data_IF_758943188829
#
_entry.id   IF_758943188829
#
_cell.length_a   1.000
_cell.length_b   1.000
_cell.length_c   1.000
_cell.angle_alpha   90.00
_cell.angle_beta   90.00
_cell.angle_gamma   90.00
#
_symmetry.space_group_name_H-M   'P 1'
#
loop_
_entity.id
_entity.type
_entity.pdbx_description
1 polymer ?
#
# COMPACT_ATOMS: atom_id res chain seq x y z
N UNK A 1 27.42 -3.61 17.95
CA UNK A 1 26.44 -2.06 17.22
C UNK A 1 24.93 -1.78 18.34
N UNK A 2 25.22 -0.34 18.28
CA UNK A 2 23.63 -0.39 18.59
C UNK A 2 22.46 -0.51 17.91
N UNK A 3 21.31 -1.61 18.83
CA UNK A 3 20.27 -1.91 18.21
C UNK A 3 19.51 -0.90 17.35
N UNK A 4 19.12 -0.91 15.81
CA UNK A 4 18.57 0.11 15.05
C UNK A 4 17.59 0.09 15.49
N UNK A 5 16.14 1.28 14.92
CA UNK A 5 14.84 1.44 15.95
C UNK A 5 14.21 1.99 14.36
N UNK A 6 13.24 1.23 14.59
CA UNK A 6 12.11 1.56 13.05
C UNK A 6 10.74 2.41 13.87
N UNK A 7 10.31 3.30 13.41
CA UNK A 7 8.95 3.39 13.13
C UNK A 7 8.00 3.17 12.15
N UNK A 8 6.88 2.02 11.88
CA UNK A 8 6.10 1.69 11.30
C UNK A 8 5.00 2.26 11.20
N UNK A 9 4.76 3.32 10.28
CA UNK A 9 2.98 4.16 10.38
C UNK A 9 2.31 3.36 9.37
N UNK A 10 1.21 2.66 9.76
CA UNK A 10 0.52 1.67 8.98
C UNK A 10 0.68 0.10 9.72
N UNK A 11 1.89 -0.02 10.38
CA UNK A 11 1.95 -1.47 10.88
C UNK A 11 1.49 -2.54 11.18
N UNK A 12 -0.44 -1.78 11.53
CA UNK A 12 -0.99 -3.00 11.42
C UNK A 12 -1.98 -3.21 10.50
N UNK A 13 -1.65 -2.65 9.29
CA UNK A 13 -2.07 -3.22 7.81
C UNK A 13 -1.49 -4.52 7.43
N UNK A 14 -1.85 -4.67 6.19
CA UNK A 14 -1.47 -5.50 5.17
C UNK A 14 -0.02 -5.89 5.20
N UNK A 15 0.74 -4.74 4.59
CA UNK A 15 2.16 -4.77 4.15
C UNK A 15 3.03 -4.16 5.52
N UNK A 16 2.69 -3.32 6.23
CA UNK A 16 2.79 -2.98 7.50
C UNK A 16 3.45 -3.72 8.65
N UNK A 17 2.29 -4.59 8.63
CA UNK A 17 2.58 -5.79 9.76
C UNK A 17 3.67 -7.16 9.28
N UNK A 18 3.92 -7.17 8.34
CA UNK A 18 5.03 -8.14 7.32
C UNK A 18 6.14 -6.78 7.85
N UNK A 19 6.58 -5.50 7.53
CA UNK A 19 7.68 -5.12 7.54
C UNK A 19 8.01 -4.89 8.89
N UNK A 20 6.92 -4.73 10.28
CA UNK A 20 6.93 -4.88 11.29
C UNK A 20 7.83 -6.47 12.12
N UNK A 21 7.09 -7.70 11.20
CA UNK A 21 7.67 -8.95 11.50
C UNK A 21 8.79 -8.64 11.05
N UNK A 22 9.49 -8.60 9.87
CA UNK A 22 10.83 -9.02 9.25
C UNK A 22 11.72 -7.93 9.59
N UNK A 23 11.39 -6.57 10.53
CA UNK A 23 12.18 -5.83 11.43
C UNK A 23 12.39 -6.59 12.83
N UNK A 24 11.64 -7.11 13.49
CA UNK A 24 11.69 -8.25 14.89
C UNK A 24 12.57 -9.30 14.37
N UNK A 25 12.38 -9.68 13.62
CA UNK A 25 13.56 -11.18 13.04
C UNK A 25 14.86 -10.59 12.83
N UNK A 26 14.73 -9.06 12.78
CA UNK A 26 16.17 -8.66 12.65
C UNK A 26 17.06 -8.09 13.80
N UNK A 27 16.20 -8.22 14.81
CA UNK A 27 16.85 -7.56 16.32
C UNK A 27 17.01 -5.84 16.14
N UNK A 28 16.00 -5.55 15.41
CA UNK A 28 15.50 -3.92 15.56
C UNK A 28 14.67 -3.48 16.59
N UNK A 29 14.69 -2.89 17.76
CA UNK A 29 13.57 -1.98 18.07
C UNK A 29 12.56 -1.35 17.31
N UNK A 30 11.59 -2.23 16.86
CA UNK A 30 10.20 -1.79 16.27
C UNK A 30 8.78 -1.29 17.00
N UNK A 31 9.04 -0.03 16.32
CA UNK A 31 7.32 0.70 17.15
C UNK A 31 5.89 0.71 15.38
N UNK A 32 5.44 0.52 16.28
CA UNK A 32 4.00 0.50 14.95
C UNK A 32 3.13 1.71 15.16
N UNK A 33 3.09 2.56 14.42
CA UNK A 33 2.18 3.92 14.56
C UNK A 33 0.96 3.59 13.74
N UNK A 34 -0.23 3.71 14.01
CA UNK A 34 -1.80 3.58 13.54
C UNK A 34 -2.85 4.59 14.65
N UNK A 35 -4.16 4.71 13.94
CA UNK A 35 -5.06 4.98 14.07
C UNK A 35 -5.68 3.90 15.71
N UNK A 36 -5.43 2.65 15.30
CA UNK A 36 -6.28 1.93 16.36
C UNK A 36 -5.13 0.64 16.84
N UNK A 37 -3.63 1.28 17.24
CA UNK A 37 -2.50 0.77 17.41
C UNK A 37 -2.50 -0.66 17.34
N UNK A 38 -2.74 -1.45 17.85
CA UNK A 38 -2.46 -3.08 17.67
C UNK A 38 -3.42 -3.40 16.87
N UNK A 39 -2.74 -4.75 15.37
CA UNK A 39 -3.62 -4.68 14.74
C UNK A 39 -4.57 -6.31 15.26
N UNK A 40 -5.94 -6.16 14.63
CA UNK A 40 -6.79 -7.06 14.44
C UNK A 40 -6.31 -8.13 13.48
N UNK A 41 -5.80 -9.59 14.34
CA UNK A 41 -4.58 -9.91 14.01
C UNK A 41 -5.31 -11.08 12.85
N UNK A 42 -7.25 -11.22 12.85
CA UNK A 42 -8.15 -11.67 11.97
C UNK A 42 -7.85 -11.21 10.40
N UNK A 43 -7.25 -9.84 10.46
CA UNK A 43 -7.45 -9.15 8.89
C UNK A 43 -6.49 -8.55 8.53
N UNK A 44 -4.95 -9.32 9.28
CA UNK A 44 -3.91 -9.12 8.46
C UNK A 44 -3.34 -10.84 8.75
N UNK A 45 -3.70 -11.71 9.40
CA UNK A 45 -2.99 -12.88 9.16
C UNK A 45 -4.07 -14.14 9.20
N UNK A 46 -3.95 -15.33 8.96
CA UNK A 46 -4.38 -16.52 9.09
C UNK A 46 -4.74 -17.01 10.37
N UNK A 47 -4.44 -16.43 11.47
CA UNK A 47 -5.22 -16.64 13.08
C UNK A 47 -5.48 -15.75 13.45
N UNK A 48 -6.65 -16.06 14.09
CA UNK A 48 -6.89 -14.56 15.44
C UNK A 48 -6.46 -14.77 16.60
N UNK A 49 -4.84 -15.39 16.57
CA UNK A 49 -4.12 -15.14 17.87
C UNK A 49 -2.67 -14.25 17.07
N UNK A 50 -2.15 -13.32 18.16
CA UNK A 50 -1.42 -12.91 18.21
C UNK A 50 -0.38 -13.77 18.03
N UNK A 51 0.77 -13.55 16.61
CA UNK A 51 1.97 -14.16 16.72
C UNK A 51 2.84 -13.76 17.57
N UNK A 52 3.92 -14.55 18.01
CA UNK A 52 5.11 -14.38 19.12
C UNK A 52 6.02 -13.07 18.82
N UNK A 53 5.56 -13.17 17.89
CA UNK A 53 7.20 -11.74 17.20
C UNK A 53 6.36 -10.28 18.02
N UNK A 54 4.70 -10.48 17.74
CA UNK A 54 3.87 -9.29 17.92
C UNK A 54 4.04 -8.91 19.17
N UNK A 55 4.59 -9.51 20.09
CA UNK A 55 4.90 -8.89 21.66
C UNK A 55 6.40 -7.90 21.20
N UNK A 56 7.27 -8.31 21.06
CA UNK A 56 8.32 -7.24 20.09
C UNK A 56 8.22 -6.23 19.71
N UNK A 57 6.72 -5.78 19.73
CA UNK A 57 6.68 -4.63 18.67
C UNK A 57 5.68 -3.86 19.67
N UNK A 58 6.01 -2.33 19.52
CA UNK A 58 5.52 -1.29 20.43
C UNK A 58 4.03 -0.60 19.51
N UNK A 59 3.50 -0.75 19.89
CA UNK A 59 1.92 -0.66 19.50
C UNK A 59 1.23 0.49 19.77
N UNK A 60 1.97 1.73 19.30
CA UNK A 60 1.06 3.35 19.80
C UNK A 60 -0.02 3.18 18.41
N UNK A 61 -1.13 4.26 19.28
CA UNK A 61 -2.04 4.98 18.26
C UNK A 61 -1.56 6.18 18.46
N UNK A 62 -2.09 6.39 17.24
CA UNK A 62 -1.34 8.00 16.64
C UNK A 62 -2.27 8.21 15.33
N UNK A 63 -2.88 9.76 15.16
CA UNK A 63 -3.22 9.63 13.73
C UNK A 63 -2.13 10.48 12.74
N UNK A 64 -1.95 9.89 11.30
CA UNK A 64 -1.18 10.42 10.71
C UNK A 64 -1.52 11.70 10.02
N UNK A 65 -2.92 12.10 10.29
CA UNK A 65 -3.21 13.24 9.36
C UNK A 65 -2.63 14.40 10.45
N UNK A 66 -2.18 14.00 11.93
CA UNK A 66 -2.03 15.20 12.73
C UNK A 66 -0.88 14.55 13.37
N UNK A 67 0.14 15.83 12.61
CA UNK A 67 1.88 15.31 13.25
C UNK A 67 1.44 15.79 14.36
N UNK A 68 0.39 16.40 15.24
CA UNK A 68 1.63 16.66 17.20
C UNK A 68 1.10 15.05 17.72
N UNK A 69 0.22 14.36 17.14
CA UNK A 69 -0.01 12.61 17.92
C UNK A 69 1.20 12.07 18.11
N UNK A 70 1.62 11.89 16.88
CA UNK A 70 2.98 11.49 16.59
C UNK A 70 4.92 11.79 16.55
N UNK A 71 4.95 12.99 16.21
CA UNK A 71 6.18 13.51 16.45
C UNK A 71 6.96 13.11 17.40
N UNK A 72 6.40 12.75 18.76
CA UNK A 72 7.50 12.50 19.90
C UNK A 72 8.03 11.19 19.93
N UNK A 73 7.16 10.11 18.73
CA UNK A 73 7.46 8.89 18.45
C UNK A 73 8.68 8.81 17.72
N UNK A 74 9.34 9.65 17.14
CA UNK A 74 9.88 10.05 15.87
C UNK A 74 11.46 9.72 16.83
N UNK A 75 11.89 10.63 17.86
CA UNK A 75 12.70 10.50 18.19
C UNK A 75 13.35 9.60 18.60
N UNK A 76 14.92 9.78 18.24
CA UNK A 76 15.43 8.74 18.04
C UNK A 76 15.68 7.53 17.50
N UNK A 77 15.00 7.27 16.22
CA UNK A 77 14.51 6.86 15.50
C UNK A 77 15.41 6.45 14.13
N UNK A 78 15.82 5.53 14.11
CA UNK A 78 16.67 4.96 12.58
C UNK A 78 16.21 5.45 11.46
N UNK A 79 15.53 4.32 11.53
CA UNK A 79 14.52 4.48 10.07
C UNK A 79 12.86 4.86 10.34
N UNK A 80 12.16 5.36 9.58
CA UNK A 80 10.52 5.79 9.29
C UNK A 80 9.81 4.81 7.98
N UNK A 81 9.06 4.16 8.22
CA UNK A 81 8.35 3.12 7.01
C UNK A 81 6.67 4.18 6.91
N UNK A 82 6.27 4.77 5.85
CA UNK A 82 5.13 4.93 5.47
C UNK A 82 4.38 3.32 4.49
N UNK A 83 3.88 2.99 5.39
CA UNK A 83 3.07 1.93 4.62
C UNK A 83 1.48 1.99 4.38
N UNK A 84 0.99 3.45 5.02
CA UNK A 84 -0.45 3.58 4.82
C UNK A 84 -1.23 3.63 2.91
N UNK A 85 -2.15 4.01 2.66
CA UNK A 85 -3.06 3.83 1.93
C UNK A 85 -4.22 3.22 1.08
N UNK A 86 -5.17 4.25 0.49
CA UNK A 86 -6.49 3.68 0.30
C UNK A 86 -6.25 3.41 -1.23
N UNK A 87 -7.00 2.19 -1.15
CA UNK A 87 -7.50 1.68 -2.87
C UNK A 87 -8.78 2.08 -3.45
N UNK A 88 -9.55 2.86 -2.43
CA UNK A 88 -10.85 3.27 -3.17
C UNK A 88 -11.50 4.07 -1.97
N UNK A 89 -11.75 5.52 -2.12
CA UNK A 89 -11.86 6.46 -2.11
C UNK A 89 -13.70 6.22 -1.69
N UNK A 90 -14.45 6.79 -0.72
CA UNK A 90 -15.73 6.62 -0.30
C UNK A 90 -16.53 6.84 -1.33
N UNK A 91 -16.53 7.97 -2.83
CA UNK A 91 -17.71 7.98 -3.13
C UNK A 91 -17.16 6.46 -4.58
N UNK A 92 -16.03 6.26 -4.84
CA UNK A 92 -16.15 4.65 -5.72
C UNK A 92 -17.12 3.26 -4.67
N UNK A 93 -16.62 3.35 -3.96
CA UNK A 93 -17.66 2.25 -3.01
C UNK A 93 -19.31 2.56 -2.72
N UNK A 94 -19.64 4.19 -2.81
CA UNK A 94 -20.59 4.41 -2.76
C UNK A 94 -21.18 3.78 -4.57
N UNK A 95 -20.49 4.30 -5.91
CA UNK A 95 -21.04 3.86 -7.06
C UNK A 95 -20.79 2.19 -7.16
N UNK A 96 -19.68 1.72 -6.49
CA UNK A 96 -19.54 -0.02 -5.95
C UNK A 96 -20.47 -0.71 -5.06
N UNK A 97 -21.00 -0.19 -4.21
CA UNK A 97 -22.57 -0.29 -3.27
C UNK A 97 -24.05 0.33 -4.22
N UNK A 98 -23.73 1.07 -4.61
CA UNK A 98 -25.05 1.56 -5.74
C UNK A 98 -25.25 0.53 -7.19
N UNK A 99 -23.83 0.04 -7.33
CA UNK A 99 -23.66 -1.06 -8.32
C UNK A 99 -23.96 -2.75 -7.59
N UNK A 100 -24.70 -2.70 -6.82
CA UNK A 100 -25.25 -4.38 -6.53
C UNK A 100 -26.38 -4.40 -7.94
N UNK A 101 -26.91 -3.66 -8.35
CA UNK A 101 -27.45 -3.58 -9.93
C UNK A 101 -26.28 -3.77 -11.00
N UNK A 102 -25.21 -3.68 -11.14
CA UNK A 102 -24.69 -4.01 -12.34
C UNK A 102 -23.35 -5.10 -12.32
N UNK A 103 -23.33 -6.14 -11.45
CA UNK A 103 -22.85 -7.52 -11.57
C UNK A 103 -24.01 -8.02 -11.73
N UNK A 104 -25.41 -7.90 -11.47
CA UNK A 104 -26.62 -8.18 -12.47
C UNK A 104 -26.73 -7.68 -13.87
N UNK A 105 -26.49 -6.68 -14.37
CA UNK A 105 -25.90 -6.03 -15.29
C UNK A 105 -25.13 -6.47 -16.60
N UNK A 106 -23.67 -7.14 -15.87
CA UNK A 106 -22.58 -7.86 -16.48
C UNK A 106 -23.56 -9.21 -17.00
N UNK A 107 -24.42 -9.71 -16.59
CA UNK A 107 -25.59 -10.92 -17.12
C UNK A 107 -25.99 -11.02 -18.08
N UNK A 108 -26.87 -9.75 -18.21
CA UNK A 108 -27.08 -9.09 -20.08
C UNK A 108 -26.78 -8.55 -20.81
N UNK A 109 -25.21 -8.71 -20.68
CA UNK A 109 -24.04 -8.45 -21.41
C UNK A 109 -23.51 -9.63 -22.42
N UNK A 110 -24.07 -11.17 -22.55
CA UNK A 110 -23.86 -12.29 -22.65
C UNK A 110 -25.06 -12.82 -23.20
N UNK A 111 -26.20 -12.31 -23.46
CA UNK A 111 -27.49 -12.54 -24.01
C UNK A 111 -27.57 -11.39 -24.47
N UNK A 112 -28.61 -11.22 -26.18
CA UNK A 112 -28.98 -10.06 -26.89
C UNK A 112 -30.21 -9.54 -26.95
N UNK A 113 -29.90 -8.18 -26.81
CA UNK A 113 -31.24 -7.26 -26.86
C UNK A 113 -31.03 -5.58 -25.81
N UNK A 114 -31.48 -4.58 -27.40
CA UNK A 114 -31.35 -3.67 -26.76
C UNK A 114 -31.76 -3.10 -25.48
N UNK A 115 -31.06 -2.18 -25.16
CA UNK A 115 -32.24 -0.51 -24.58
C UNK A 115 -30.83 0.67 -24.16
N UNK A 116 -30.39 1.46 -25.00
CA UNK A 116 -29.84 2.32 -24.56
C UNK A 116 -30.02 3.86 -23.12
N UNK A 117 -29.47 3.91 -22.34
CA UNK A 117 -29.65 4.60 -21.24
C UNK A 117 -29.22 5.94 -21.41
N UNK A 118 -29.81 6.13 -22.85
CA UNK A 118 -28.87 8.23 -22.43
C UNK A 118 -31.03 9.35 -22.62
N UNK A 119 -31.61 9.00 -21.78
CA UNK A 119 -33.03 10.15 -21.52
C UNK A 119 -33.22 10.02 -19.80
N UNK A 120 -32.15 11.31 -19.28
CA UNK A 120 -33.11 12.38 -18.73
C UNK A 120 -32.48 13.31 -17.93
N UNK A 121 -32.66 14.40 -18.40
CA UNK A 121 -31.82 15.60 -18.09
C UNK A 121 -32.46 16.19 -16.74
N UNK A 122 -31.94 17.57 -16.90
CA UNK A 122 -32.15 18.22 -15.34
C UNK A 122 -31.38 18.76 -14.52
N UNK A 123 -30.48 19.63 -14.36
CA UNK A 123 -30.36 21.00 -13.69
C UNK A 123 -29.83 20.53 -12.27
N UNK A 124 -28.61 20.37 -12.07
CA UNK A 124 -28.06 20.92 -10.52
C UNK A 124 -27.02 22.25 -10.48
N UNK A 125 -26.79 23.17 -10.09
CA UNK A 125 -26.17 24.07 -9.72
C UNK A 125 -24.74 23.77 -8.83
N UNK A 126 -24.19 23.95 -8.61
CA UNK A 126 -22.63 23.97 -7.74
C UNK A 126 -23.08 24.37 -6.00
N UNK A 127 -22.68 23.33 -4.99
CA UNK A 127 -22.42 24.37 -4.10
C UNK A 127 -20.73 23.75 -3.81
N UNK A 128 -20.85 24.83 -3.29
CA UNK A 128 -19.13 25.14 -2.33
C UNK A 128 -18.97 24.60 -1.07
N UNK A 129 -18.00 24.21 -1.03
CA UNK A 129 -16.96 24.13 0.30
C UNK A 129 -17.97 24.14 1.40
N UNK A 130 -18.06 23.14 2.22
CA UNK A 130 -18.25 23.21 3.75
C UNK A 130 -17.23 22.82 4.48
N UNK A 131 -16.34 23.42 4.85
CA UNK A 131 -15.29 22.61 6.14
C UNK A 131 -16.02 22.76 7.23
N UNK A 132 -16.19 21.19 8.04
CA UNK A 132 -16.01 20.65 9.43
C UNK A 132 -16.90 19.54 9.50
N UNK A 133 -16.18 18.34 10.50
CA UNK A 133 -17.04 17.31 10.36
C UNK A 133 -16.98 16.43 9.40
N UNK A 134 -15.65 15.38 9.69
CA UNK A 134 -15.99 14.29 9.17
C UNK A 134 -15.44 14.16 7.19
N UNK A 135 -14.48 14.82 6.34
CA UNK A 135 -14.08 14.54 5.73
C UNK A 135 -13.35 13.49 5.29
N UNK A 136 -14.34 12.59 4.55
CA UNK A 136 -13.64 11.02 4.58
C UNK A 136 -12.24 11.13 3.88
N UNK A 137 -11.13 10.00 4.14
CA UNK A 137 -10.06 10.57 3.47
C UNK A 137 -9.53 10.14 2.19
N UNK A 138 -9.43 11.18 1.38
CA UNK A 138 -8.78 11.28 -0.02
C UNK A 138 -7.47 10.35 -0.24
N UNK A 139 -7.55 10.33 -1.77
CA UNK A 139 -5.90 9.65 -2.42
C UNK A 139 -4.76 10.41 -1.65
N UNK A 140 -4.75 11.91 -2.00
CA UNK A 140 -4.28 13.38 -1.72
C UNK A 140 -4.01 13.27 -0.30
N UNK A 141 -4.86 13.44 0.51
CA UNK A 141 -4.83 13.75 1.85
C UNK A 141 -4.20 11.92 2.55
N UNK A 142 -4.48 10.88 2.50
CA UNK A 142 -4.31 9.94 2.83
C UNK A 142 -2.55 8.81 2.11
N UNK A 143 -3.05 8.96 0.49
CA UNK A 143 -1.64 8.70 0.27
C UNK A 143 -0.47 9.46 -0.03
N UNK A 144 -0.58 10.81 -0.25
CA UNK A 144 0.48 11.82 -0.43
C UNK A 144 0.65 12.66 0.80
N UNK A 145 -0.37 13.29 1.31
CA UNK A 145 -0.06 14.31 2.14
C UNK A 145 0.30 14.12 3.15
N UNK A 146 0.05 12.90 3.77
CA UNK A 146 0.22 11.95 5.22
C UNK A 146 1.96 11.50 4.87
N UNK A 147 2.19 11.19 3.48
CA UNK A 147 3.70 10.69 3.39
C UNK A 147 4.77 11.36 3.38
N UNK A 148 4.31 12.79 2.63
CA UNK A 148 5.24 14.13 3.22
C UNK A 148 5.61 14.52 4.30
N UNK A 149 4.40 14.58 5.19
CA UNK A 149 3.94 15.23 6.33
C UNK A 149 5.24 14.51 7.40
N UNK A 150 4.97 13.05 7.06
CA UNK A 150 5.95 12.18 7.84
C UNK A 150 6.97 11.79 7.34
N UNK A 151 7.84 12.37 6.26
CA UNK A 151 8.86 12.65 5.74
C UNK A 151 9.88 13.87 5.98
N UNK A 152 8.60 14.81 6.58
CA UNK A 152 9.21 16.10 7.00
C UNK A 152 9.76 16.05 8.70
N UNK A 153 8.61 15.54 9.32
CA UNK A 153 8.59 14.97 10.50
C UNK A 153 9.79 14.33 11.01
N UNK A 154 10.29 13.34 10.35
CA UNK A 154 11.25 12.23 10.08
C UNK A 154 12.52 12.81 9.78
N UNK A 155 12.79 13.74 9.55
CA UNK A 155 13.84 14.57 8.89
C UNK A 155 14.28 15.38 9.84
N UNK A 156 13.29 16.05 10.91
CA UNK A 156 13.34 17.10 11.78
C UNK A 156 13.44 16.26 12.91
N UNK A 157 13.07 14.77 13.14
CA UNK A 157 13.47 13.88 13.98
C UNK A 157 14.95 13.39 13.76
N UNK A 158 15.53 13.91 13.02
CA UNK A 158 17.19 13.04 12.49
C UNK A 158 16.87 11.92 11.82
N UNK A 159 16.11 11.17 11.32
CA UNK A 159 15.88 9.86 11.43
C UNK A 159 16.70 9.67 9.60
N UNK A 160 17.55 8.44 9.58
CA UNK A 160 18.68 7.87 8.91
C UNK A 160 18.09 7.80 7.32
N UNK A 161 16.98 7.61 7.66
CA UNK A 161 16.11 6.79 6.45
C UNK A 161 14.92 6.83 6.33
N UNK A 162 13.94 7.30 4.66
CA UNK A 162 12.54 7.46 4.75
C UNK A 162 12.25 6.23 3.80
N UNK A 163 11.03 5.02 4.37
CA UNK A 163 10.75 4.19 3.40
C UNK A 163 9.06 4.84 3.06
N UNK A 164 9.09 4.65 1.87
CA UNK A 164 7.31 4.97 1.62
C UNK A 164 7.39 3.84 0.49
N UNK A 165 5.69 3.08 0.62
CA UNK A 165 5.41 1.84 0.36
C UNK A 165 4.33 2.55 -1.15
N UNK A 166 5.02 3.00 -2.08
CA UNK A 166 4.15 3.15 -3.22
C UNK A 166 3.53 1.92 -4.48
N UNK A 167 4.01 2.68 -5.55
CA UNK A 167 3.39 1.48 -6.97
C UNK A 167 3.86 1.58 -7.79
N UNK A 168 3.78 0.11 -8.40
CA UNK A 168 4.46 0.26 -9.86
C UNK A 168 3.37 0.56 -10.94
N UNK A 169 2.32 0.02 -10.10
CA UNK A 169 0.91 0.18 -11.22
C UNK A 169 0.16 0.70 -10.22
N UNK A 170 -1.07 0.88 -11.33
CA UNK A 170 -2.76 0.34 -10.63
C UNK A 170 -2.81 -0.59 -10.45
N UNK A 171 -3.52 -0.90 -9.22
CA UNK A 171 -3.87 -2.44 -8.91
C UNK A 171 -5.32 -2.02 -10.23
N UNK A 172 -5.91 -3.34 -10.15
CA UNK A 172 -7.19 -3.87 -10.99
C UNK A 172 -8.46 -2.74 -10.25
N UNK A 173 -9.35 -2.25 -11.10
CA UNK A 173 -10.65 -1.79 -11.01
C UNK A 173 -9.63 0.14 -10.01
N UNK A 174 -8.88 0.38 -10.05
CA UNK A 174 -8.85 1.90 -9.42
C UNK A 174 -8.02 2.56 -10.26
N UNK A 175 -8.75 4.04 -9.87
CA UNK A 175 -8.21 4.99 -10.75
C UNK A 175 -6.68 5.29 -10.58
N UNK A 176 -6.33 5.89 -11.98
CA UNK A 176 -4.82 6.84 -12.17
C UNK A 176 -4.60 7.43 -11.18
N UNK A 177 -5.46 8.26 -10.66
CA UNK A 177 -5.37 8.87 -9.50
C UNK A 177 -4.66 8.34 -8.44
N UNK A 178 -4.64 6.84 -7.97
CA UNK A 178 -3.92 6.50 -7.20
C UNK A 178 -2.27 6.59 -7.17
N UNK A 179 -2.13 6.03 -8.34
CA UNK A 179 -0.98 6.11 -8.84
C UNK A 179 0.30 7.61 -8.75
N UNK A 180 -0.69 8.47 -9.45
CA UNK A 180 -0.37 10.22 -9.37
C UNK A 180 0.47 10.64 -8.28
N UNK A 181 -1.21 10.27 -7.38
CA UNK A 181 -0.21 10.60 -5.47
C UNK A 181 0.68 9.91 -5.28
N UNK A 182 0.85 8.71 -5.13
CA UNK A 182 2.14 8.17 -4.78
C UNK A 182 3.32 8.48 -5.34
N UNK A 183 3.57 8.79 -6.75
CA UNK A 183 4.36 9.46 -7.75
C UNK A 183 4.89 10.79 -7.30
N UNK A 184 3.83 12.04 -6.94
CA UNK A 184 4.04 12.90 -6.32
C UNK A 184 4.30 13.05 -5.04
N UNK A 185 4.05 11.99 -4.01
CA UNK A 185 4.75 11.89 -2.80
C UNK A 185 6.20 11.55 -2.92
N UNK A 186 6.79 10.35 -3.94
CA UNK A 186 8.25 10.30 -3.95
C UNK A 186 9.25 11.53 -4.46
N UNK A 187 8.03 12.58 -5.71
CA UNK A 187 9.31 13.54 -6.08
C UNK A 187 9.14 14.45 -4.90
N UNK A 188 8.23 14.65 -4.10
CA UNK A 188 8.35 15.55 -2.96
C UNK A 188 9.33 15.41 -1.58
N UNK A 189 8.83 14.11 -1.46
CA UNK A 189 10.08 13.63 -0.15
C UNK A 189 11.49 13.24 -0.84
N UNK A 190 11.30 13.36 -2.27
CA UNK A 190 12.91 13.07 -2.96
C UNK A 190 13.35 14.32 -2.50
N UNK A 191 12.88 15.67 -2.00
CA UNK A 191 13.46 16.95 -2.09
C UNK A 191 14.16 17.15 -0.61
N UNK A 192 14.19 16.16 0.30
CA UNK A 192 14.39 16.32 1.88
C UNK A 192 16.04 15.61 2.03
N UNK A 193 16.83 16.32 2.05
CA UNK A 193 18.45 16.35 1.33
C UNK A 193 18.81 15.66 2.81
N UNK A 194 18.62 15.91 4.02
CA UNK A 194 19.02 15.46 5.07
C UNK A 194 17.92 14.16 5.34
N UNK A 195 17.17 12.89 4.21
CA UNK A 195 16.58 11.98 4.83
C UNK A 195 16.69 11.28 3.40
N UNK A 196 17.28 9.87 3.35
CA UNK A 196 17.54 8.85 2.31
C UNK A 196 16.20 8.07 2.23
N UNK A 197 15.68 8.83 1.08
CA UNK A 197 14.36 8.79 0.59
C UNK A 197 14.30 6.82 -0.13
N UNK A 198 13.81 5.92 0.07
CA UNK A 198 13.31 4.71 -0.59
C UNK A 198 11.81 4.80 -1.13
N UNK A 199 11.75 4.66 -2.01
CA UNK A 199 10.02 4.22 -2.52
C UNK A 199 10.09 2.81 -3.11
N UNK A 200 9.43 2.21 -2.70
CA UNK A 200 9.39 0.41 -2.64
C UNK A 200 7.76 0.82 -3.59
N UNK A 201 8.52 0.66 -4.75
CA UNK A 201 7.52 0.80 -5.98
C UNK A 201 6.70 -0.68 -6.86
N UNK A 202 5.77 -1.11 -5.26
CA UNK A 202 5.30 -2.85 -5.28
C UNK A 202 4.12 -2.56 -6.40
N UNK A 203 3.97 -3.89 -6.76
CA UNK A 203 3.20 -4.29 -7.98
C UNK A 203 2.24 -4.66 -7.21
N UNK A 204 1.30 -5.34 -7.55
CA UNK A 204 0.20 -5.90 -6.87
C UNK A 204 0.31 -6.54 -5.84
N UNK A 205 -0.08 -7.16 -4.51
CA UNK A 205 0.63 -7.92 -3.43
C UNK A 205 -0.40 -8.71 -3.12
N UNK A 206 -0.02 -9.77 -3.06
CA UNK A 206 -1.32 -10.96 -2.29
C UNK A 206 -0.30 -11.94 -0.94
N UNK A 207 -1.38 -12.43 -0.90
CA UNK A 207 -0.99 -13.28 0.66
C UNK A 207 -1.85 -14.44 0.64
N UNK A 208 -1.58 -15.74 1.24
CA UNK A 208 -2.58 -17.11 1.62
C UNK A 208 -3.55 -16.67 2.66
N UNK A 209 -3.10 -15.27 3.42
CA UNK A 209 -4.28 -14.96 4.41
C UNK A 209 -5.63 -14.22 4.07
N UNK A 210 -5.24 -13.78 2.53
CA UNK A 210 -6.79 -13.05 2.21
C UNK A 210 -7.35 -13.64 0.95
N UNK A 211 -8.68 -14.43 1.46
CA UNK A 211 -8.96 -15.44 0.27
C UNK A 211 -9.25 -14.70 -1.12
N UNK A 212 -9.28 -13.06 -0.97
CA UNK A 212 -10.01 -11.71 -2.23
C UNK A 212 -8.41 -11.84 -2.91
N UNK A 213 -7.84 -11.37 -2.32
CA UNK A 213 -6.17 -10.98 -2.82
C UNK A 213 -5.51 -12.45 -3.75
N UNK A 214 -5.90 -13.97 -2.97
CA UNK A 214 -5.81 -15.20 -3.37
C UNK A 214 -6.68 -15.66 -4.80
N UNK A 215 -7.82 -15.29 -4.75
CA UNK A 215 -8.47 -15.19 -6.00
C UNK A 215 -8.36 -14.23 -6.83
N UNK A 216 -7.90 -13.61 -7.32
CA UNK A 216 -7.22 -12.28 -7.95
C UNK A 216 -5.89 -12.45 -8.45
N UNK A 217 -4.82 -13.82 -7.29
CA UNK A 217 -3.75 -13.66 -8.39
C UNK A 217 -3.85 -14.78 -9.25
N UNK A 218 -4.59 -15.79 -8.41
CA UNK A 218 -4.53 -17.24 -9.24
C UNK A 218 -5.50 -17.06 -10.28
N UNK A 219 -6.48 -15.66 -11.00
CA UNK A 219 -6.55 -15.38 -12.06
C UNK A 219 -5.64 -14.94 -13.02
N UNK A 220 -5.14 -13.56 -12.16
CA UNK A 220 -3.76 -13.05 -13.03
C UNK A 220 -3.06 -14.05 -13.36
N UNK A 221 -2.37 -15.26 -12.21
CA UNK A 221 -1.49 -16.11 -12.79
C UNK A 221 -2.34 -17.28 -14.14
N UNK A 222 -3.66 -17.26 -13.79
CA UNK A 222 -4.16 -18.16 -14.78
C UNK A 222 -4.48 -17.46 -16.48
N UNK A 223 -4.55 -16.04 -16.02
CA UNK A 223 -4.15 -15.06 -17.21
C UNK A 223 -3.34 -15.10 -17.80
N UNK A 224 -2.32 -15.47 -17.14
CA UNK A 224 -0.48 -15.53 -17.40
C UNK A 224 -0.48 -16.92 -18.24
N UNK A 225 -1.02 -18.30 -17.80
CA UNK A 225 -1.00 -19.47 -18.60
C UNK A 225 -2.06 -19.66 -19.88
N UNK A 226 -3.09 -18.64 -19.88
CA UNK A 226 -4.68 -18.57 -20.90
C UNK A 226 -3.84 -17.75 -22.00
N UNK A 227 -2.87 -16.99 -21.83
CA UNK A 227 -2.01 -16.18 -22.77
C UNK A 227 -1.42 -16.92 -23.86
N UNK A 228 -0.68 -18.43 -23.84
CA UNK A 228 -0.49 -19.28 -24.51
C UNK A 228 -1.65 -19.73 -25.34
N UNK A 229 -2.94 -19.91 -25.20
CA UNK A 229 -3.69 -21.19 -26.10
C UNK A 229 -4.92 -20.31 -26.12
N UNK A 230 -5.38 -18.66 -25.74
CA UNK A 230 -6.73 -18.22 -26.11
C UNK A 230 -6.39 -16.09 -26.88
N UNK A 231 -5.74 -16.48 -28.28
CA UNK A 231 -5.24 -15.55 -28.63
C UNK A 231 -6.68 -14.12 -28.92
N UNK A 232 -7.70 -14.03 -28.00
CA UNK A 232 -8.94 -13.51 -28.77
C UNK A 232 -10.01 -12.70 -27.77
N UNK A 233 -10.24 -13.71 -26.70
CA UNK A 233 -11.00 -13.37 -26.07
C UNK A 233 -10.84 -11.92 -24.62
N UNK A 234 -9.66 -12.52 -24.31
CA UNK A 234 -9.52 -11.28 -23.30
C UNK A 234 -8.94 -10.02 -23.22
N UNK A 235 -9.31 -9.30 -24.42
CA UNK A 235 -8.70 -8.08 -25.17
C UNK A 235 -9.51 -6.76 -24.47
N UNK A 236 -11.09 -6.98 -24.09
CA UNK A 236 -11.67 -6.38 -23.27
C UNK A 236 -11.83 -5.93 -22.13
N UNK A 237 -11.17 -6.89 -20.91
CA UNK A 237 -11.08 -6.80 -19.70
C UNK A 237 -9.98 -6.58 -18.88
N UNK A 238 -8.71 -7.15 -20.02
CA UNK A 238 -7.65 -6.43 -19.33
C UNK A 238 -6.57 -5.34 -19.69
N UNK A 239 -6.98 -4.53 -19.35
CA UNK A 239 -6.68 -2.96 -20.04
C UNK A 239 -5.33 -3.04 -20.59
N UNK A 240 -4.77 -2.59 -21.53
CA UNK A 240 -2.80 -2.40 -21.88
C UNK A 240 -2.01 -3.65 -21.82
N UNK A 241 -2.15 -4.81 -22.35
CA UNK A 241 -1.19 -6.55 -22.79
C UNK A 241 0.72 -5.73 -22.14
N UNK A 242 0.76 -4.33 -22.00
CA UNK A 242 2.17 -3.79 -21.32
C UNK A 242 2.25 -3.33 -19.81
N UNK A 243 1.02 -3.18 -19.37
CA UNK A 243 1.17 -2.82 -17.49
C UNK A 243 0.74 -4.14 -16.57
N UNK A 244 0.85 -5.71 -17.23
CA UNK A 244 0.53 -6.73 -16.43
C UNK A 244 2.23 -6.87 -16.12
N UNK A 245 2.36 -6.04 -15.18
CA UNK A 245 3.34 -6.72 -13.82
C UNK A 245 3.17 -7.80 -12.50
N UNK A 246 4.23 -8.49 -12.85
CA UNK A 246 3.66 -9.65 -12.17
C UNK A 246 3.75 -9.25 -10.44
N UNK A 247 2.61 -10.03 -9.64
CA UNK A 247 2.44 -9.91 -8.89
C UNK A 247 3.57 -10.60 -7.93
N UNK A 248 3.62 -10.14 -6.16
CA UNK A 248 4.67 -10.24 -5.66
C UNK A 248 4.09 -10.85 -4.27
N UNK A 249 4.37 -11.63 -3.44
CA UNK A 249 4.08 -11.82 -2.14
C UNK A 249 4.75 -10.41 -1.38
N UNK A 250 3.39 -10.50 -0.37
CA UNK A 250 3.36 -9.14 0.92
C UNK A 250 4.79 -9.33 1.45
N UNK A 251 5.22 -10.60 2.00
CA UNK A 251 6.60 -11.10 2.81
C UNK A 251 8.05 -10.86 2.19
N UNK A 252 7.96 -10.93 0.77
CA UNK A 252 9.11 -10.52 -0.59
C UNK A 252 9.24 -8.87 -0.27
N UNK A 253 8.02 -8.13 -0.55
CA UNK A 253 8.04 -6.87 -0.36
C UNK A 253 8.50 -6.06 1.14
N UNK A 254 7.73 -7.37 1.91
CA UNK A 254 8.36 -6.41 3.62
C UNK A 254 9.70 -6.65 3.83
N UNK A 255 10.26 -7.72 3.24
CA UNK A 255 12.13 -8.26 2.92
C UNK A 255 12.68 -6.73 2.87
N UNK A 256 12.38 -6.94 1.56
CA UNK A 256 12.87 -6.25 0.72
C UNK A 256 13.37 -4.71 1.44
N UNK A 257 11.63 -3.85 1.68
CA UNK A 257 11.86 -2.85 2.61
C UNK A 257 12.81 -2.72 4.09
N UNK A 258 12.94 -3.85 4.79
CA UNK A 258 14.27 -4.14 5.36
C UNK A 258 15.11 -3.97 5.10
N UNK A 259 15.49 -5.00 4.07
CA UNK A 259 16.55 -4.64 3.53
C UNK A 259 17.32 -3.55 2.80
N UNK A 260 16.55 -2.99 2.45
CA UNK A 260 16.82 -1.75 1.92
C UNK A 260 16.93 -0.73 3.07
N UNK A 261 16.24 -0.33 4.03
CA UNK A 261 16.35 0.44 5.12
C UNK A 261 18.06 0.06 5.67
N UNK A 262 18.34 -1.04 5.47
CA UNK A 262 19.66 -1.64 6.01
C UNK A 262 20.90 -0.68 5.20
N UNK A 263 20.70 -1.11 3.87
CA UNK A 263 21.79 -0.91 2.68
C UNK A 263 21.75 0.78 2.37
N UNK A 264 22.92 1.34 2.76
CA UNK A 264 23.27 2.51 2.76
C UNK A 264 23.27 3.05 1.52
N UNK A 265 23.37 2.28 0.57
CA UNK A 265 23.35 2.50 -1.15
C UNK A 265 22.15 2.32 -1.74
N UNK A 266 21.00 1.85 -1.16
CA UNK A 266 20.09 1.96 -1.69
C UNK A 266 19.18 3.38 -1.55
N UNK A 267 18.88 4.06 -2.65
CA UNK A 267 18.48 4.97 -2.56
C UNK A 267 17.18 5.36 -3.81
N UNK A 268 16.40 6.46 -3.23
CA UNK A 268 15.44 6.50 -4.49
C UNK A 268 14.11 5.72 -5.05
N UNK A 269 13.92 5.36 -6.18
CA UNK A 269 12.69 4.49 -6.57
C UNK A 269 13.12 2.57 -6.90
N UNK A 270 12.36 2.19 -6.33
CA UNK A 270 12.66 0.56 -6.17
C UNK A 270 11.79 0.03 -6.50
N UNK A 271 12.37 -0.68 -7.99
CA UNK A 271 11.58 -1.37 -9.05
C UNK A 271 11.22 -2.77 -8.51
N UNK A 272 10.50 -3.77 -9.24
CA UNK A 272 9.68 -4.93 -8.46
C UNK A 272 11.04 -5.64 -8.76
N UNK A 273 12.25 -5.92 -9.71
CA UNK A 273 13.28 -6.83 -9.92
C UNK A 273 14.06 -6.26 -8.87
N UNK A 274 14.14 -5.17 -8.49
CA UNK A 274 14.88 -4.77 -7.06
C UNK A 274 14.61 -5.65 -5.83
N UNK A 275 13.62 -5.41 -5.91
CA UNK A 275 12.08 -5.85 -4.67
C UNK A 275 12.25 -7.32 -4.75
N UNK A 276 12.71 -8.59 -4.95
CA UNK A 276 12.86 -9.57 -5.47
C UNK A 276 14.42 -9.59 -4.95
N UNK A 277 15.41 -8.98 -5.86
CA UNK A 277 16.55 -9.11 -5.60
C UNK A 277 16.68 -9.07 -3.94
N UNK A 278 16.18 -7.49 -3.28
CA UNK A 278 16.51 -7.49 -1.85
C UNK A 278 15.56 -8.10 -0.55
N UNK A 279 14.66 -8.94 -1.75
CA UNK A 279 13.65 -9.72 -0.07
C UNK A 279 14.54 -11.07 -0.48
N UNK A 280 15.17 -11.52 -1.52
CA UNK A 280 16.06 -12.58 -1.40
C UNK A 280 17.46 -12.65 -1.10
N UNK A 281 17.70 -11.08 -0.56
CA UNK A 281 19.03 -11.66 -0.12
C UNK A 281 18.84 -11.53 1.47
N UNK A 282 17.51 -10.34 1.98
CA UNK A 282 17.09 -11.00 3.54
C UNK A 282 16.94 -12.11 3.68
N UNK A 283 16.52 -12.46 2.72
CA UNK A 283 16.16 -14.62 3.60
C UNK A 283 17.34 -15.17 3.28
N UNK A 284 18.51 -15.05 2.59
CA UNK A 284 19.33 -15.60 2.63
C UNK A 284 20.36 -15.47 3.80
N UNK A 285 20.39 -13.83 4.13
CA UNK A 285 20.61 -13.50 5.76
C UNK A 285 20.03 -14.17 7.04
N UNK A 286 18.74 -14.33 6.60
CA UNK A 286 17.79 -14.89 7.76
C UNK A 286 17.69 -16.56 8.05
N UNK A 287 18.78 -17.16 7.28
CA UNK A 287 18.89 -18.41 7.27
C UNK A 287 20.42 -18.77 7.82
N UNK A 288 21.55 -17.80 7.63
CA UNK A 288 22.90 -18.00 8.49
C UNK A 288 22.90 -17.52 9.59
#
# INVERSE_FOLDING_TARGET
MATKRIVVCGGNGFVGSRICKFAVARGWDVMSISRSGQPRWDAVSVSSTAPSWARQVSWERANLLDATTYRALLTNTDYVVHSMGILLETDYKGLVRGTGGVISGLRGLLGGGGTNPLERGGSSRSTSASSGVGSQPTYESMNRDSAITLAREAAAANAKAFAFISAATCPPGVPTRYLSTKLEAEQSISKEEHLRGIFIRAPFMYDSSRKLTLGIAAAAGAAQFLDGASKGLLSGVLGDKNKLVKPLLVDTVAQATVQALEQEDVSGGVGVEEIERLGEKYWRQSML
#
